data_IF_757901159131
#
_entry.id   IF_757901159131
#
_cell.length_a   1.000
_cell.length_b   1.000
_cell.length_c   1.000
_cell.angle_alpha   90.00
_cell.angle_beta   90.00
_cell.angle_gamma   90.00
#
_symmetry.space_group_name_H-M   'P 1'
#
loop_
_entity.id
_entity.type
_entity.pdbx_description
1 polymer ?
#
# COMPACT_ATOMS: atom_id res chain seq x y z
N UNK A 1 40.53 -24.06 12.59
CA UNK A 1 39.76 -23.37 11.38
C UNK A 1 39.33 -22.19 11.09
N UNK A 2 38.66 -21.08 12.76
CA UNK A 2 39.26 -19.59 12.62
C UNK A 2 40.51 -19.06 12.25
N UNK A 3 41.41 -20.01 13.08
CA UNK A 3 43.43 -19.78 13.01
C UNK A 3 44.02 -19.76 12.04
N UNK A 4 43.72 -20.77 11.38
CA UNK A 4 44.18 -20.69 9.30
C UNK A 4 43.51 -19.86 8.65
N UNK A 5 42.30 -19.56 8.94
CA UNK A 5 41.93 -18.81 7.70
C UNK A 5 42.19 -17.05 8.37
N UNK A 6 42.71 -17.07 9.34
CA UNK A 6 43.42 -15.65 9.84
C UNK A 6 44.64 -15.70 9.38
N UNK A 7 45.49 -16.61 9.64
CA UNK A 7 46.71 -16.69 9.01
C UNK A 7 46.80 -16.40 7.37
N UNK A 8 45.38 -16.85 6.80
CA UNK A 8 45.51 -16.82 5.28
C UNK A 8 44.95 -15.24 4.94
N UNK A 9 44.17 -14.53 5.62
CA UNK A 9 43.80 -13.51 5.38
C UNK A 9 45.10 -12.69 5.24
N UNK A 10 46.02 -12.60 6.78
CA UNK A 10 47.41 -11.73 7.02
C UNK A 10 47.66 -11.97 5.90
N UNK A 11 47.62 -13.11 5.06
CA UNK A 11 48.96 -13.23 3.64
C UNK A 11 48.03 -12.23 2.63
N UNK A 12 47.16 -12.11 2.59
CA UNK A 12 46.07 -11.66 1.67
C UNK A 12 45.30 -12.53 0.54
N UNK A 13 45.46 -13.87 1.08
CA UNK A 13 44.95 -15.08 -0.02
C UNK A 13 43.59 -15.36 0.56
N UNK A 14 43.01 -14.58 0.01
CA UNK A 14 41.24 -14.10 0.59
C UNK A 14 40.44 -15.57 0.03
N UNK A 15 41.13 -15.97 -0.95
CA UNK A 15 40.36 -17.16 -2.09
C UNK A 15 40.20 -18.55 -1.64
N UNK A 16 41.59 -18.63 -0.62
CA UNK A 16 42.14 -19.93 -0.35
C UNK A 16 41.41 -19.64 1.70
N UNK A 17 41.51 -18.88 1.84
CA UNK A 17 40.71 -18.99 3.13
C UNK A 17 39.20 -19.72 3.08
N UNK A 18 38.17 -18.78 1.67
CA UNK A 18 37.12 -19.51 1.58
C UNK A 18 37.11 -20.52 1.04
N UNK A 19 38.01 -21.11 0.14
CA UNK A 19 37.94 -22.65 -0.09
C UNK A 19 38.19 -23.43 1.07
N UNK A 20 38.91 -22.67 2.24
CA UNK A 20 39.57 -23.86 3.61
C UNK A 20 37.96 -23.73 4.29
N UNK A 21 37.72 -22.38 4.50
CA UNK A 21 36.10 -22.61 5.26
C UNK A 21 35.11 -23.49 4.92
N UNK A 22 35.01 -23.84 3.39
CA UNK A 22 34.14 -24.24 2.54
C UNK A 22 34.17 -25.91 2.80
N UNK A 23 35.73 -26.11 2.80
CA UNK A 23 35.85 -27.56 2.77
C UNK A 23 35.95 -28.72 4.41
N UNK A 24 35.90 -27.57 5.19
CA UNK A 24 36.09 -27.80 7.01
C UNK A 24 34.74 -27.64 7.16
N UNK A 25 33.96 -26.21 6.78
CA UNK A 25 32.62 -26.71 7.50
C UNK A 25 31.22 -26.75 6.83
N UNK A 26 31.54 -27.47 6.23
CA UNK A 26 30.34 -28.32 5.50
C UNK A 26 29.13 -27.82 4.30
N UNK A 27 29.10 -26.66 4.64
CA UNK A 27 27.94 -25.35 4.28
C UNK A 27 28.63 -25.18 2.85
N UNK A 28 27.33 -24.17 2.20
CA UNK A 28 27.36 -23.96 0.98
C UNK A 28 28.44 -22.92 0.60
N UNK A 29 28.84 -22.46 -0.56
CA UNK A 29 30.11 -21.87 -0.79
C UNK A 29 29.96 -20.46 -0.25
N UNK A 30 28.51 -19.99 -0.46
CA UNK A 30 28.27 -18.58 -0.14
C UNK A 30 28.22 -18.07 1.38
N UNK A 31 28.00 -19.38 2.39
CA UNK A 31 28.26 -19.31 3.64
C UNK A 31 29.86 -19.33 4.23
N UNK A 32 30.44 -20.30 3.65
CA UNK A 32 32.10 -20.09 3.70
C UNK A 32 32.44 -18.58 3.23
N UNK A 33 32.23 -17.57 2.06
CA UNK A 33 32.56 -16.61 2.00
C UNK A 33 31.93 -15.76 3.17
N UNK A 34 30.59 -15.73 3.43
CA UNK A 34 30.18 -14.65 4.85
C UNK A 34 31.32 -15.19 5.87
N UNK A 35 31.26 -16.33 6.34
CA UNK A 35 32.43 -16.25 7.50
C UNK A 35 33.42 -15.79 7.47
N UNK A 36 34.06 -16.10 6.07
CA UNK A 36 35.28 -15.28 6.29
C UNK A 36 35.16 -13.71 5.80
N UNK A 37 34.16 -13.06 5.49
CA UNK A 37 34.03 -11.72 5.36
C UNK A 37 33.88 -11.40 6.84
N UNK A 38 33.32 -11.93 8.07
CA UNK A 38 33.02 -11.77 9.29
C UNK A 38 34.57 -12.20 10.20
N UNK A 39 35.15 -12.45 9.85
CA UNK A 39 36.16 -12.93 10.48
C UNK A 39 37.48 -12.11 10.00
N UNK A 40 37.43 -11.29 8.68
CA UNK A 40 38.52 -10.26 8.45
C UNK A 40 37.79 -8.95 9.01
N UNK A 41 36.40 -8.35 9.04
CA UNK A 41 35.99 -7.05 9.46
C UNK A 41 36.38 -7.60 11.28
N UNK A 42 36.33 -8.80 12.22
CA UNK A 42 37.30 -8.65 13.54
C UNK A 42 38.26 -8.70 13.48
N UNK A 43 39.35 -8.83 12.63
CA UNK A 43 40.37 -9.28 12.69
C UNK A 43 41.24 -8.02 12.28
N UNK A 44 41.01 -7.31 11.45
CA UNK A 44 41.76 -6.83 10.52
C UNK A 44 41.33 -4.88 11.12
N UNK A 45 40.27 -4.89 10.84
CA UNK A 45 39.93 -3.77 11.51
C UNK A 45 40.15 -3.14 13.38
N UNK A 46 40.74 -3.83 13.64
CA UNK A 46 41.03 -3.56 15.29
C UNK A 46 42.47 -2.96 15.81
N UNK A 47 42.89 -2.42 14.47
CA UNK A 47 44.21 -1.20 14.54
C UNK A 47 43.86 -0.47 14.14
N UNK A 48 43.51 0.21 13.64
CA UNK A 48 44.76 1.73 13.60
C UNK A 48 44.11 2.86 14.70
N UNK A 49 45.43 3.14 15.15
CA UNK A 49 44.98 4.68 15.89
C UNK A 49 45.07 6.01 14.91
N UNK A 50 44.11 7.13 15.96
CA UNK A 50 43.74 8.05 15.22
C UNK A 50 43.62 8.61 14.14
N UNK A 51 42.28 9.07 13.70
CA UNK A 51 41.78 9.58 12.77
C UNK A 51 41.70 11.31 12.81
N UNK A 52 42.60 11.94 13.38
CA UNK A 52 42.54 12.90 13.56
C UNK A 52 44.13 13.86 12.55
N UNK A 53 44.88 13.50 11.93
CA UNK A 53 45.88 13.52 11.47
C UNK A 53 46.60 13.27 9.81
N UNK A 54 45.32 12.92 9.20
CA UNK A 54 45.36 13.12 7.70
C UNK A 54 44.79 14.58 7.48
N UNK A 55 45.70 15.38 6.61
CA UNK A 55 45.38 16.45 5.78
C UNK A 55 44.81 16.50 4.63
N UNK A 56 43.61 15.62 4.89
CA UNK A 56 42.54 16.28 4.11
C UNK A 56 42.86 17.27 2.44
N UNK A 57 43.10 17.19 1.80
CA UNK A 57 42.82 18.16 0.38
C UNK A 57 41.40 18.51 0.34
N UNK A 58 41.13 20.00 0.97
CA UNK A 58 39.83 20.61 0.96
C UNK A 58 40.08 21.87 -0.06
N UNK A 59 39.19 22.42 -0.50
CA UNK A 59 38.98 23.36 -1.58
C UNK A 59 37.50 24.16 -1.31
N UNK A 60 37.66 25.58 -1.61
CA UNK A 60 36.57 26.37 -1.64
C UNK A 60 36.52 26.99 -2.93
N UNK A 61 35.26 27.06 -3.80
CA UNK A 61 34.92 27.79 -4.68
C UNK A 61 34.47 28.75 -4.60
N UNK A 62 34.55 30.26 -5.14
CA UNK A 62 33.88 31.32 -5.25
C UNK A 62 33.04 31.40 -6.84
N UNK A 63 32.34 31.65 -7.02
CA UNK A 63 31.31 31.75 -7.78
C UNK A 63 30.84 32.84 -7.99
N UNK A 64 31.02 33.69 -8.95
CA UNK A 64 30.05 35.33 -9.80
C UNK A 64 29.37 34.88 -10.88
N UNK A 65 28.09 35.07 -11.49
CA UNK A 65 26.83 35.04 -12.28
C UNK A 65 26.90 33.78 -12.85
N UNK A 66 27.67 32.36 -12.22
CA UNK A 66 27.48 30.93 -12.63
C UNK A 66 28.74 30.29 -12.60
N UNK A 67 29.76 31.48 -13.15
CA UNK A 67 30.86 30.93 -13.48
C UNK A 67 32.18 30.98 -12.18
N UNK A 68 32.75 30.00 -11.81
CA UNK A 68 34.34 29.85 -11.14
C UNK A 68 35.41 31.15 -11.13
N UNK A 69 34.73 32.36 -10.33
CA UNK A 69 36.44 33.26 -10.56
C UNK A 69 37.42 32.78 -9.24
N UNK A 70 37.32 32.13 -8.10
CA UNK A 70 38.48 31.76 -7.38
C UNK A 70 37.79 30.50 -6.75
N UNK A 71 39.53 29.75 -6.60
CA UNK A 71 39.12 28.53 -5.90
C UNK A 71 40.82 28.24 -5.21
N UNK A 72 40.39 28.33 -3.77
CA UNK A 72 41.24 28.57 -2.70
C UNK A 72 41.29 26.96 -2.03
N UNK A 73 42.85 26.74 -2.26
CA UNK A 73 42.96 24.91 -1.80
C UNK A 73 44.06 24.99 -0.51
N UNK A 74 43.01 24.27 0.38
CA UNK A 74 43.85 23.81 1.55
C UNK A 74 44.69 22.46 1.49
N UNK A 75 46.14 22.72 1.28
CA UNK A 75 46.43 21.36 1.41
C UNK A 75 47.89 21.41 2.65
N UNK A 76 48.47 20.32 2.71
CA UNK A 76 49.81 20.21 3.24
C UNK A 76 51.04 21.04 3.29
N UNK A 77 50.78 22.48 2.39
CA UNK A 77 51.21 23.66 1.98
C UNK A 77 51.00 25.07 2.46
N UNK A 78 49.59 24.85 3.12
CA UNK A 78 48.84 25.65 3.72
C UNK A 78 47.82 25.72 2.59
N UNK A 79 46.62 27.46 2.80
CA UNK A 79 46.03 27.67 1.84
C UNK A 79 46.57 28.24 0.78
N UNK A 80 46.06 28.38 -0.42
CA UNK A 80 46.40 28.70 -1.64
C UNK A 80 45.66 29.31 -2.55
N UNK A 81 45.52 30.49 -3.37
CA UNK A 81 44.50 30.56 -4.45
C UNK A 81 45.24 30.33 -5.76
N UNK A 82 44.43 29.08 -5.93
CA UNK A 82 44.95 28.85 -7.61
C UNK A 82 44.30 29.78 -8.39
N UNK A 83 45.38 29.51 -9.57
CA UNK A 83 44.98 30.15 -11.03
C UNK A 83 44.23 29.93 -11.95
N UNK A 84 43.53 31.01 -12.69
CA UNK A 84 42.60 30.08 -13.67
C UNK A 84 43.26 29.56 -14.70
N UNK A 85 42.48 28.48 -15.10
CA UNK A 85 43.17 27.75 -16.52
C UNK A 85 44.04 26.89 -16.16
N UNK A 86 44.69 26.70 -14.98
CA UNK A 86 45.78 25.67 -14.37
C UNK A 86 45.55 23.97 -14.77
N UNK A 87 46.30 23.29 -14.44
CA UNK A 87 45.68 21.84 -14.97
C UNK A 87 44.87 21.55 -13.36
N UNK A 88 45.38 22.33 -12.29
CA UNK A 88 45.02 21.79 -11.11
C UNK A 88 43.76 21.98 -11.32
N UNK A 89 43.22 23.37 -11.51
CA UNK A 89 42.58 23.94 -11.42
C UNK A 89 40.82 23.44 -12.61
N UNK A 90 41.60 22.83 -13.65
CA UNK A 90 40.82 22.07 -14.25
C UNK A 90 40.42 20.77 -13.83
N UNK A 91 40.87 20.01 -13.25
CA UNK A 91 40.87 18.90 -12.21
C UNK A 91 40.18 19.20 -10.93
N UNK A 92 40.02 20.25 -10.32
CA UNK A 92 38.53 20.46 -9.57
C UNK A 92 37.35 20.66 -9.98
N UNK A 93 37.60 21.34 -11.35
CA UNK A 93 35.83 21.62 -11.71
C UNK A 93 35.51 20.24 -12.45
N UNK A 94 36.67 19.43 -12.89
CA UNK A 94 36.43 18.37 -13.50
C UNK A 94 35.43 17.01 -11.94
N UNK A 95 36.28 17.02 -11.39
CA UNK A 95 35.38 16.81 -9.73
C UNK A 95 34.84 16.95 -9.61
N UNK A 96 34.35 18.69 -9.29
CA UNK A 96 33.15 18.84 -9.09
C UNK A 96 31.69 18.71 -9.73
N UNK A 97 32.19 18.85 -10.97
CA UNK A 97 30.71 18.27 -12.41
C UNK A 97 30.72 17.20 -12.14
N UNK A 98 31.66 16.28 -11.67
CA UNK A 98 30.98 14.74 -11.70
C UNK A 98 30.77 14.68 -10.61
N UNK A 99 30.69 15.22 -9.52
CA UNK A 99 30.28 15.03 -8.43
C UNK A 99 28.62 15.78 -8.19
N UNK A 100 28.24 16.86 -9.26
CA UNK A 100 27.23 17.46 -9.64
C UNK A 100 26.21 16.51 -10.39
N UNK A 101 27.53 16.10 -11.51
CA UNK A 101 26.58 15.18 -12.31
C UNK A 101 25.86 13.33 -11.43
N UNK A 102 26.73 13.50 -9.83
CA UNK A 102 26.15 12.03 -9.73
C UNK A 102 25.02 12.34 -8.15
N UNK A 103 25.31 13.76 -7.68
CA UNK A 103 23.99 14.37 -7.25
C UNK A 103 22.99 14.77 -8.36
N UNK A 104 23.13 15.30 -9.56
CA UNK A 104 21.91 15.09 -10.33
C UNK A 104 21.52 14.14 -10.27
N UNK A 105 21.84 12.86 -10.76
CA UNK A 105 21.70 11.47 -11.15
C UNK A 105 21.20 10.97 -9.57
N UNK A 106 21.34 11.29 -8.52
CA UNK A 106 20.38 10.85 -7.51
C UNK A 106 19.21 11.80 -7.16
N UNK A 107 19.15 13.20 -7.39
CA UNK A 107 17.71 13.91 -7.42
C UNK A 107 17.23 13.73 -8.51
N UNK A 108 17.25 13.87 -9.82
CA UNK A 108 16.85 13.61 -11.27
C UNK A 108 16.04 12.47 -10.72
N UNK A 109 16.02 11.68 -10.02
CA UNK A 109 15.07 10.28 -10.12
C UNK A 109 14.07 10.57 -9.61
N UNK A 110 13.66 12.05 -9.03
CA UNK A 110 12.92 12.72 -7.98
C UNK A 110 11.96 14.05 -8.67
N UNK A 111 12.22 13.88 -10.09
CA UNK A 111 11.80 15.18 -10.51
C UNK A 111 10.85 15.14 -11.84
N UNK A 112 9.66 14.85 -12.01
CA UNK A 112 8.47 14.69 -13.09
C UNK A 112 8.65 13.81 -14.01
N UNK A 113 8.29 12.07 -13.81
CA UNK A 113 7.69 11.94 -15.23
C UNK A 113 6.54 10.87 -14.97
N UNK A 114 5.08 11.29 -15.04
CA UNK A 114 4.38 9.81 -14.48
C UNK A 114 4.54 8.59 -15.24
N UNK A 115 4.95 7.56 -14.57
CA UNK A 115 4.59 6.49 -14.98
C UNK A 115 4.27 5.10 -13.49
N UNK A 116 2.87 4.79 -14.12
CA UNK A 116 2.62 4.00 -13.01
C UNK A 116 3.36 2.79 -11.39
N UNK A 117 2.18 2.62 -10.97
CA UNK A 117 2.55 2.31 -9.55
C UNK A 117 3.00 1.25 -8.97
N UNK A 118 3.67 0.49 -9.45
CA UNK A 118 4.42 -0.71 -9.30
C UNK A 118 5.80 -0.76 -8.60
N UNK A 119 6.50 0.63 -8.28
CA UNK A 119 7.28 0.97 -7.56
C UNK A 119 7.23 1.22 -6.17
N UNK A 120 6.40 1.18 -5.66
CA UNK A 120 5.64 1.05 -4.14
C UNK A 120 6.31 0.23 -3.34
N UNK A 121 6.25 -1.27 -4.74
CA UNK A 121 6.33 -2.41 -4.05
C UNK A 121 7.93 -2.92 -3.45
N UNK A 122 9.16 -2.11 -4.03
CA UNK A 122 10.64 -2.53 -3.17
C UNK A 122 10.62 -1.77 -2.02
N UNK A 123 9.43 -0.85 -1.70
CA UNK A 123 10.17 -0.05 -0.27
C UNK A 123 9.16 -1.25 1.03
N UNK A 124 8.16 -1.35 0.97
CA UNK A 124 7.07 -2.19 1.46
C UNK A 124 8.14 -3.48 1.94
N UNK A 125 9.07 -3.97 1.17
CA UNK A 125 10.24 -4.88 1.44
C UNK A 125 11.22 -4.98 2.65
N UNK A 126 11.63 -3.90 2.58
CA UNK A 126 12.34 -3.45 3.55
C UNK A 126 11.49 -3.56 5.03
N UNK A 127 10.61 -3.19 5.26
CA UNK A 127 9.79 -2.36 6.34
C UNK A 127 9.22 -4.18 6.83
N UNK A 128 9.75 -4.75 6.09
CA UNK A 128 8.61 -6.22 6.77
C UNK A 128 10.01 -7.04 7.49
N UNK A 129 11.17 -6.68 6.87
CA UNK A 129 12.16 -7.70 7.67
C UNK A 129 12.74 -7.25 8.97
N UNK A 130 11.76 -6.98 9.84
CA UNK A 130 12.18 -6.51 11.43
C UNK A 130 11.40 -8.15 11.95
N UNK A 131 12.51 -9.14 12.30
CA UNK A 131 12.03 -10.27 12.89
C UNK A 131 10.47 -10.99 13.46
N UNK A 132 10.38 -11.80 12.54
CA UNK A 132 9.60 -13.26 13.24
C UNK A 132 9.76 -14.24 11.78
N UNK A 133 10.19 -15.05 12.52
CA UNK A 133 10.27 -16.66 12.36
C UNK A 133 8.98 -17.63 11.59
N UNK A 134 7.70 -16.70 11.08
CA UNK A 134 7.11 -18.34 10.96
C UNK A 134 5.99 -17.53 9.45
N UNK A 135 6.40 -17.96 8.14
CA UNK A 135 5.90 -17.99 7.16
C UNK A 135 4.14 -17.67 6.75
N UNK A 136 3.92 -16.49 6.75
CA UNK A 136 3.54 -16.03 5.96
C UNK A 136 2.04 -16.64 4.85
N UNK A 137 1.08 -17.24 6.20
CA UNK A 137 -0.49 -17.64 5.15
C UNK A 137 -1.90 -16.80 5.93
N UNK A 138 -1.21 -16.38 7.27
CA UNK A 138 -1.94 -15.58 8.41
C UNK A 138 -2.13 -14.42 7.54
N UNK A 139 -1.68 -13.64 6.95
CA UNK A 139 -2.05 -12.66 6.50
C UNK A 139 -3.16 -12.05 5.55
N UNK A 140 -3.40 -13.41 4.64
CA UNK A 140 -4.38 -13.76 3.90
C UNK A 140 -5.55 -14.33 4.38
N UNK A 141 -5.49 -14.76 5.15
CA UNK A 141 -6.78 -15.74 5.78
C UNK A 141 -7.19 -14.41 7.28
N UNK A 142 -6.98 -13.78 7.72
CA UNK A 142 -6.99 -13.15 8.54
C UNK A 142 -8.08 -11.78 8.31
N UNK A 143 -7.80 -10.93 7.17
CA UNK A 143 -8.93 -10.57 6.46
C UNK A 143 -9.74 -10.70 5.75
N UNK A 144 -9.83 -12.37 4.96
CA UNK A 144 -10.50 -13.38 4.26
C UNK A 144 -11.30 -13.60 5.38
N UNK A 145 -10.94 -14.31 6.41
CA UNK A 145 -11.68 -14.97 7.32
C UNK A 145 -12.52 -13.76 8.12
N UNK A 146 -11.68 -12.77 8.60
CA UNK A 146 -13.16 -11.58 9.41
C UNK A 146 -14.46 -11.32 8.02
N UNK A 147 -13.82 -11.06 6.82
CA UNK A 147 -14.82 -10.55 5.99
C UNK A 147 -16.08 -11.99 5.70
N UNK A 148 -15.22 -13.00 5.44
CA UNK A 148 -16.17 -14.65 6.03
C UNK A 148 -17.22 -14.19 7.24
N UNK A 149 -16.88 -13.85 8.44
CA UNK A 149 -17.39 -13.95 9.72
C UNK A 149 -18.24 -12.72 9.61
N UNK A 150 -18.15 -11.64 8.95
CA UNK A 150 -18.76 -10.53 8.99
C UNK A 150 -19.96 -10.57 8.14
N UNK A 151 -19.67 -11.20 6.56
CA UNK A 151 -20.41 -11.72 5.84
C UNK A 151 -21.87 -12.68 6.09
N UNK A 152 -21.04 -13.71 7.09
CA UNK A 152 -22.39 -14.37 7.95
C UNK A 152 -22.93 -13.67 8.92
N UNK A 153 -23.07 -12.99 9.64
CA UNK A 153 -23.49 -12.02 10.84
C UNK A 153 -24.32 -11.18 9.78
N UNK A 154 -23.84 -10.34 8.64
CA UNK A 154 -24.41 -9.54 7.66
C UNK A 154 -25.84 -10.44 7.38
N UNK A 155 -25.74 -11.62 6.62
CA UNK A 155 -26.54 -12.49 6.29
C UNK A 155 -27.71 -13.16 7.45
N UNK A 156 -27.31 -13.17 8.29
CA UNK A 156 -27.96 -14.17 9.41
C UNK A 156 -28.63 -12.71 10.45
N UNK A 157 -28.49 -11.51 10.30
CA UNK A 157 -28.60 -10.23 11.52
C UNK A 157 -29.21 -9.33 10.36
N UNK A 158 -28.75 -9.02 9.44
CA UNK A 158 -28.54 -7.77 9.15
C UNK A 158 -29.56 -7.89 7.82
N UNK A 159 -30.23 -8.71 7.06
CA UNK A 159 -31.01 -9.30 5.89
C UNK A 159 -32.00 -8.54 6.06
N UNK A 160 -32.78 -8.67 7.32
CA UNK A 160 -34.18 -7.27 7.92
C UNK A 160 -34.09 -6.30 8.25
N UNK A 161 -32.74 -5.69 8.30
CA UNK A 161 -32.40 -4.56 8.78
C UNK A 161 -32.23 -3.49 7.42
N UNK A 162 -33.30 -3.07 6.66
CA UNK A 162 -33.80 -2.62 5.41
C UNK A 162 -33.88 -1.10 5.54
N UNK A 163 -34.67 -0.94 6.53
CA UNK A 163 -35.47 0.22 6.81
C UNK A 163 -34.99 1.13 7.64
N UNK A 164 -34.77 2.72 7.46
CA UNK A 164 -34.55 4.22 8.43
C UNK A 164 -32.89 4.02 8.33
N UNK A 165 -32.51 4.73 9.78
CA UNK A 165 -31.03 4.69 9.77
C UNK A 165 -30.42 3.45 9.67
N UNK A 166 -31.06 2.09 10.14
CA UNK A 166 -30.47 1.19 10.29
C UNK A 166 -30.05 0.50 8.48
N UNK A 167 -30.71 0.71 7.99
CA UNK A 167 -30.77 0.50 6.50
C UNK A 167 -29.49 1.05 5.77
N UNK A 168 -28.96 2.01 6.04
CA UNK A 168 -27.73 2.84 6.02
C UNK A 168 -26.48 2.41 6.99
N UNK A 169 -26.69 2.00 7.94
CA UNK A 169 -25.94 1.25 8.99
C UNK A 169 -25.30 -0.58 8.10
N UNK A 170 -26.54 -1.16 7.31
CA UNK A 170 -26.83 -2.37 6.61
C UNK A 170 -25.62 -2.12 5.27
N UNK A 171 -26.07 -1.04 4.67
CA UNK A 171 -25.10 -0.79 3.59
C UNK A 171 -23.44 -0.06 3.43
N UNK A 172 -23.69 0.32 4.94
CA UNK A 172 -22.20 1.09 5.27
C UNK A 172 -21.36 -0.28 5.68
N UNK A 173 -21.79 -1.67 6.39
CA UNK A 173 -21.13 -2.48 6.48
C UNK A 173 -21.18 -3.47 5.16
N UNK A 174 -21.97 -3.61 4.26
CA UNK A 174 -21.52 -4.13 3.05
C UNK A 174 -20.42 -3.43 2.70
N UNK A 175 -20.32 -2.24 2.41
CA UNK A 175 -19.12 -1.79 1.68
C UNK A 175 -18.11 -1.85 2.76
N UNK A 176 -17.82 -2.57 3.82
CA UNK A 176 -16.36 -2.73 4.83
C UNK A 176 -16.07 -3.79 4.01
N UNK A 177 -17.03 -5.16 4.03
CA UNK A 177 -16.90 -6.19 3.53
C UNK A 177 -16.38 -6.22 1.98
N UNK A 178 -17.39 -5.28 1.26
CA UNK A 178 -16.54 -5.35 0.25
C UNK A 178 -14.83 -4.84 -0.41
N UNK A 179 -14.73 -3.78 0.71
CA UNK A 179 -13.59 -3.49 0.91
C UNK A 179 -12.70 -4.65 1.59
N UNK A 180 -12.60 -5.28 2.51
CA UNK A 180 -12.31 -6.51 2.89
C UNK A 180 -12.03 -7.91 1.63
N UNK A 181 -12.58 -7.51 1.19
CA UNK A 181 -12.92 -8.96 -0.35
C UNK A 181 -11.98 -8.15 -0.96
N UNK A 182 -11.67 -7.24 -1.63
CA UNK A 182 -10.93 -6.49 -1.99
C UNK A 182 -9.69 -6.36 -2.18
N UNK A 183 -9.27 -5.69 -1.02
CA UNK A 183 -7.98 -5.88 -0.29
C UNK A 183 -7.29 -7.38 0.03
N UNK A 184 -8.25 -8.74 0.28
CA UNK A 184 -7.97 -9.86 0.42
C UNK A 184 -7.63 -10.27 -1.27
N UNK A 185 -8.13 -9.94 -2.17
CA UNK A 185 -8.47 -10.21 -3.33
C UNK A 185 -6.86 -9.42 -3.79
N UNK A 186 -6.43 -8.22 -3.92
CA UNK A 186 -5.51 -7.47 -4.41
C UNK A 186 -3.84 -8.07 -3.21
N UNK A 187 -3.61 -8.89 -1.74
CA UNK A 187 -2.58 -9.31 -1.85
C UNK A 187 -2.95 -10.77 -2.54
N UNK A 188 -3.79 -11.54 -3.28
CA UNK A 188 -3.77 -12.65 -3.58
C UNK A 188 -2.91 -12.02 -5.11
N UNK A 189 -3.58 -11.36 -5.87
CA UNK A 189 -3.14 -10.81 -6.80
C UNK A 189 -1.16 -11.00 -6.84
N UNK A 190 -1.00 -10.17 -6.15
CA UNK A 190 0.37 -10.05 -5.30
C UNK A 190 1.63 -11.19 -5.11
N UNK A 191 0.55 -12.07 -4.37
CA UNK A 191 1.49 -13.08 -3.94
C UNK A 191 2.52 -14.11 -5.19
N UNK A 192 3.65 -13.90 -4.93
CA UNK A 192 4.15 -14.74 -5.67
C UNK A 192 4.84 -16.35 -5.51
N UNK A 193 4.17 -16.54 -4.70
CA UNK A 193 4.44 -17.71 -4.34
C UNK A 193 3.18 -19.20 -4.87
N UNK A 194 1.96 -18.33 -5.17
CA UNK A 194 0.73 -18.67 -5.73
C UNK A 194 1.11 -19.26 -7.01
N UNK A 195 0.30 -20.37 -7.74
CA UNK A 195 -0.36 -20.40 -9.20
C UNK A 195 -0.61 -19.38 -9.87
N UNK A 196 -0.12 -19.34 -11.22
CA UNK A 196 -0.52 -18.23 -12.03
C UNK A 196 -2.28 -18.14 -11.93
N UNK A 197 -3.05 -18.89 -12.39
CA UNK A 197 -4.30 -19.17 -12.39
C UNK A 197 -4.91 -18.56 -10.86
N UNK A 198 -4.68 -18.91 -9.90
CA UNK A 198 -4.76 -18.26 -8.36
C UNK A 198 -4.75 -16.68 -8.54
N UNK A 199 -3.60 -15.86 -8.92
CA UNK A 199 -3.46 -14.67 -8.78
C UNK A 199 -4.01 -13.92 -9.93
N UNK A 200 -4.74 -14.35 -11.27
CA UNK A 200 -5.73 -14.36 -11.87
C UNK A 200 -7.18 -13.60 -11.60
N UNK A 201 -7.46 -14.79 -10.63
CA UNK A 201 -8.29 -14.87 -9.61
C UNK A 201 -8.42 -13.56 -8.16
N UNK A 202 -7.44 -13.43 -8.01
CA UNK A 202 -7.63 -12.30 -7.79
C UNK A 202 -7.71 -10.97 -7.96
N UNK A 203 -7.07 -10.81 -9.28
CA UNK A 203 -7.33 -9.65 -9.89
C UNK A 203 -8.76 -9.62 -10.39
N UNK A 204 -9.08 -10.50 -11.06
CA UNK A 204 -10.75 -10.42 -11.48
C UNK A 204 -12.23 -10.27 -9.76
N UNK A 205 -11.80 -10.68 -8.47
CA UNK A 205 -12.18 -10.69 -7.70
C UNK A 205 -12.24 -9.35 -7.06
N UNK A 206 -10.51 -8.67 -7.05
CA UNK A 206 -10.32 -7.43 -6.94
C UNK A 206 -11.07 -6.50 -7.77
N UNK A 207 -10.74 -6.22 -9.25
CA UNK A 207 -12.04 -5.57 -10.62
C UNK A 207 -13.57 -5.71 -10.19
N UNK A 208 -13.92 -6.72 -9.71
CA UNK A 208 -15.43 -7.27 -9.75
C UNK A 208 -16.08 -6.44 -8.34
N UNK A 209 -15.15 -6.08 -7.21
CA UNK A 209 -15.37 -5.78 -5.74
C UNK A 209 -15.09 -4.33 -5.91
N UNK A 210 -13.96 -3.66 -6.44
CA UNK A 210 -13.85 -2.29 -6.69
C UNK A 210 -15.07 -1.64 -7.54
N UNK A 211 -15.65 -2.21 -8.44
CA UNK A 211 -16.34 -1.61 -8.90
C UNK A 211 -17.90 -1.52 -8.60
N UNK A 212 -18.36 -2.63 -7.61
CA UNK A 212 -19.53 -2.54 -6.97
C UNK A 212 -19.18 -1.80 -6.05
N UNK A 213 -18.22 -2.52 -4.72
CA UNK A 213 -17.96 -1.14 -3.39
C UNK A 213 -17.65 0.00 -3.52
N UNK A 214 -17.32 -0.03 -4.80
CA UNK A 214 -17.26 1.93 -4.75
C UNK A 214 -18.27 2.42 -5.54
N UNK A 215 -19.67 2.00 -5.98
CA UNK A 215 -20.61 2.40 -6.49
C UNK A 215 -21.71 2.54 -5.13
N UNK A 216 -21.62 1.32 -4.62
CA UNK A 216 -22.46 1.44 -2.90
C UNK A 216 -21.39 2.57 -2.04
N UNK A 217 -20.07 2.67 -2.06
CA UNK A 217 -19.68 3.21 -0.67
C UNK A 217 -19.74 4.77 -1.74
N UNK A 218 -19.59 5.31 -2.70
CA UNK A 218 -20.09 6.33 -3.02
C UNK A 218 -21.43 7.00 -2.97
N UNK A 219 -22.55 5.91 -3.69
CA UNK A 219 -23.48 5.99 -2.72
C UNK A 219 -24.38 6.64 -1.49
N UNK A 220 -23.52 5.72 -0.69
CA UNK A 220 -23.65 6.28 0.80
C UNK A 220 -22.85 7.53 1.05
N UNK A 221 -21.95 7.78 0.66
CA UNK A 221 -20.90 8.82 1.22
C UNK A 221 -21.99 9.92 0.71
N UNK A 222 -22.61 10.02 -0.50
CA UNK A 222 -23.36 11.36 -0.83
C UNK A 222 -24.56 11.40 -0.24
N UNK A 223 -24.88 10.01 0.81
CA UNK A 223 -25.81 10.24 1.23
C UNK A 223 -25.97 11.15 2.99
N UNK A 224 -24.75 10.45 3.05
CA UNK A 224 -24.64 10.89 4.55
C UNK A 224 -23.80 12.11 4.12
N UNK A 225 -23.19 12.74 3.52
CA UNK A 225 -22.44 14.24 3.16
C UNK A 225 -23.30 15.41 2.80
N UNK A 226 -24.24 14.75 1.93
CA UNK A 226 -25.05 15.62 1.35
C UNK A 226 -26.29 15.96 1.57
N UNK A 227 -26.93 14.77 2.65
CA UNK A 227 -28.38 14.57 2.85
C UNK A 227 -29.18 15.05 2.12
N UNK A 228 -29.04 14.30 1.04
CA UNK A 228 -29.73 13.89 -0.11
C UNK A 228 -31.47 12.83 0.14
N UNK A 229 -32.11 13.48 1.38
CA UNK A 229 -33.27 12.82 1.59
C UNK A 229 -34.71 13.62 0.74
N UNK A 230 -35.00 12.59 -0.07
CA UNK A 230 -36.61 12.81 -1.07
C UNK A 230 -37.40 12.89 0.01
N UNK A 231 -38.71 13.38 -0.84
CA UNK A 231 -40.09 13.23 -0.29
C UNK A 231 -41.09 12.58 -1.65
N UNK A 232 -41.05 11.44 -1.55
CA UNK A 232 -42.41 11.06 -2.25
C UNK A 232 -43.94 11.03 -1.86
N UNK A 233 -44.56 11.98 -2.65
CA UNK A 233 -46.60 11.70 -2.19
C UNK A 233 -47.17 11.67 -3.68
N UNK A 234 -47.49 10.02 -3.09
CA UNK A 234 -48.61 9.60 -4.30
C UNK A 234 -48.71 8.41 -4.07
N UNK A 235 -48.88 7.55 -4.79
CA UNK A 235 -49.41 5.76 -5.18
C UNK A 235 -48.26 5.71 -5.39
N UNK A 236 -48.63 4.07 -4.27
CA UNK A 236 -47.21 3.78 -3.84
C UNK A 236 -48.15 2.23 -4.02
N UNK A 237 -47.08 1.22 -4.37
CA UNK A 237 -47.00 -0.47 -4.63
C UNK A 237 -45.93 -1.18 -3.71
N UNK A 238 -46.64 -2.18 -2.51
CA UNK A 238 -45.99 -2.71 -1.74
C UNK A 238 -46.23 -4.32 -2.03
N UNK A 239 -44.74 -4.85 -2.09
CA UNK A 239 -45.07 -6.14 -2.49
C UNK A 239 -43.87 -6.92 -1.44
N UNK A 240 -44.38 -7.88 -1.30
CA UNK A 240 -43.94 -9.16 -0.76
C UNK A 240 -43.15 -10.18 -1.59
N UNK A 241 -42.17 -10.31 -1.10
CA UNK A 241 -41.25 -11.86 -2.07
C UNK A 241 -40.77 -12.85 -1.10
N UNK A 242 -41.09 -13.93 -1.01
CA UNK A 242 -41.04 -15.11 -0.30
C UNK A 242 -40.09 -16.29 -1.05
N UNK A 243 -38.94 -16.02 -0.80
CA UNK A 243 -37.71 -17.25 -1.45
C UNK A 243 -37.92 -18.37 -0.49
N UNK A 244 -36.61 -19.16 -0.42
CA UNK A 244 -35.89 -20.65 0.37
C UNK A 244 -35.61 -20.20 1.32
N UNK A 245 -35.25 -18.98 1.75
CA UNK A 245 -34.45 -18.39 2.99
C UNK A 245 -34.59 -17.39 3.81
N UNK A 246 -35.53 -16.22 2.76
CA UNK A 246 -35.79 -14.96 3.46
C UNK A 246 -37.61 -14.00 2.88
N UNK A 247 -37.89 -13.66 3.32
CA UNK A 247 -39.73 -13.12 3.26
C UNK A 247 -38.55 -11.59 2.77
N UNK A 248 -38.88 -10.98 1.93
CA UNK A 248 -38.54 -9.80 1.59
C UNK A 248 -39.93 -8.87 1.49
N UNK A 249 -39.72 -7.32 1.88
CA UNK A 249 -40.82 -6.36 1.95
C UNK A 249 -40.32 -5.58 1.00
N UNK A 250 -41.08 -5.32 0.03
CA UNK A 250 -40.10 -3.87 -0.55
C UNK A 250 -41.96 -2.86 -1.23
N UNK A 251 -41.19 -1.86 -1.19
CA UNK A 251 -42.27 -0.40 -1.70
C UNK A 251 -41.48 0.28 -3.18
N UNK A 252 -42.80 0.39 -3.81
CA UNK A 252 -42.39 0.53 -5.26
C UNK A 252 -43.16 1.89 -5.19
N UNK A 253 -43.13 2.95 -6.26
CA UNK A 253 -43.37 4.35 -6.73
C UNK A 253 -43.38 4.77 -8.00
N UNK A 254 -43.89 5.52 -8.38
CA UNK A 254 -44.31 6.40 -9.55
C UNK A 254 -42.94 7.13 -9.82
N UNK A 255 -42.23 7.69 -11.05
CA UNK A 255 -41.23 8.50 -10.78
C UNK A 255 -39.82 8.05 -10.12
N UNK A 256 -39.54 6.72 -9.47
CA UNK A 256 -38.47 6.38 -8.44
C UNK A 256 -36.96 6.78 -9.53
N UNK A 257 -36.18 7.74 -9.21
CA UNK A 257 -34.86 8.42 -9.77
C UNK A 257 -33.51 7.53 -8.71
N UNK A 258 -33.87 6.38 -8.08
CA UNK A 258 -32.74 6.13 -7.84
C UNK A 258 -32.19 4.93 -8.32
N UNK A 259 -30.83 4.39 -8.22
CA UNK A 259 -30.13 3.71 -9.33
C UNK A 259 -30.93 2.30 -9.30
N UNK A 260 -31.25 1.81 -10.32
CA UNK A 260 -31.67 0.19 -11.00
C UNK A 260 -31.46 -0.67 -9.72
N UNK A 261 -30.25 -0.69 -9.25
CA UNK A 261 -29.94 -1.84 -8.46
C UNK A 261 -30.48 -2.01 -7.26
N UNK A 262 -31.02 -0.85 -6.82
CA UNK A 262 -31.72 -0.16 -4.88
C UNK A 262 -33.14 -1.07 -5.00
N UNK A 263 -32.53 -1.91 -3.73
CA UNK A 263 -33.83 -2.44 -3.63
C UNK A 263 -34.99 -1.46 -1.76
N UNK A 264 -35.77 -0.71 -2.18
CA UNK A 264 -36.19 0.04 -1.61
C UNK A 264 -36.88 -1.30 -0.32
N UNK A 265 -36.33 -1.46 0.74
CA UNK A 265 -36.59 -2.66 1.46
C UNK A 265 -37.56 -2.10 2.81
N UNK A 266 -38.72 -2.68 2.93
CA UNK A 266 -39.53 -2.37 4.21
C UNK A 266 -39.53 -2.87 4.94
N UNK A 267 -39.82 -2.85 6.66
CA UNK A 267 -40.19 -3.96 7.41
C UNK A 267 -41.28 -4.72 7.26
N UNK A 268 -41.45 -6.16 7.60
CA UNK A 268 -43.07 -6.63 7.90
C UNK A 268 -44.16 -5.60 9.08
N UNK A 269 -43.88 -4.96 9.62
CA UNK A 269 -44.84 -4.28 10.40
C UNK A 269 -44.77 -3.08 9.31
N UNK A 270 -44.14 -2.34 9.03
CA UNK A 270 -44.65 -0.93 7.82
C UNK A 270 -45.15 -1.70 6.84
N UNK A 271 -44.98 -3.26 6.10
CA UNK A 271 -45.63 -3.86 4.63
C UNK A 271 -47.18 -4.10 5.54
N UNK A 272 -47.49 -4.61 6.64
CA UNK A 272 -48.95 -5.30 7.26
C UNK A 272 -49.71 -3.47 7.80
N UNK A 273 -49.13 -2.46 7.86
CA UNK A 273 -49.81 -1.14 8.02
C UNK A 273 -50.09 -0.70 7.08
N UNK A 274 -49.17 -0.64 5.72
CA UNK A 274 -49.31 -0.52 4.40
C UNK A 274 -50.62 -0.94 3.65
N UNK A 275 -50.61 -2.52 3.93
CA UNK A 275 -51.65 -3.63 3.47
C UNK A 275 -53.36 -2.33 3.25
N UNK A 276 -53.51 -1.86 2.68
CA UNK A 276 -55.13 -0.99 2.63
C UNK A 276 -54.65 -0.01 1.62
N UNK A 277 -53.60 0.80 2.24
CA UNK A 277 -53.34 2.07 1.55
C UNK A 277 -52.51 1.92 -0.19
N UNK A 278 -53.24 2.99 -0.70
CA UNK A 278 -52.73 3.14 -2.29
C UNK A 278 -51.71 4.49 -2.80
N UNK A 279 -52.04 4.90 -1.12
CA UNK A 279 -51.40 6.73 -1.30
C UNK A 279 -50.50 6.14 0.01
N UNK A 280 -48.97 6.98 -0.28
CA UNK A 280 -48.27 7.53 0.91
C UNK A 280 -47.28 8.46 0.49
N UNK A 281 -46.79 9.34 1.70
CA UNK A 281 -45.88 9.91 1.82
C UNK A 281 -44.33 9.37 2.15
N UNK A 282 -43.83 9.18 1.29
CA UNK A 282 -42.04 7.80 1.10
C UNK A 282 -41.10 9.36 1.20
N UNK A 283 -40.38 8.72 2.56
CA UNK A 283 -39.06 9.55 2.76
C UNK A 283 -37.90 8.30 2.82
N UNK A 284 -36.88 8.93 1.28
CA UNK A 284 -36.16 7.91 1.32
C UNK A 284 -34.67 8.83 0.54
N UNK A 285 -33.62 8.30 0.97
CA UNK A 285 -32.23 8.37 0.73
C UNK A 285 -31.89 8.10 -1.22
N UNK A 286 -31.76 9.61 -1.69
CA UNK A 286 -31.81 9.00 -3.34
C UNK A 286 -30.36 8.09 -4.07
N UNK A 287 -29.18 8.27 -2.97
CA UNK A 287 -28.38 7.77 -3.65
C UNK A 287 -28.07 5.86 -3.68
N UNK A 288 -28.58 5.55 -2.15
CA UNK A 288 -28.46 4.13 -2.05
C UNK A 288 -30.10 3.78 -1.76
N UNK A 289 -30.93 4.32 -2.03
CA UNK A 289 -32.13 4.16 -2.18
C UNK A 289 -33.05 3.42 -1.17
N UNK A 290 -32.23 3.92 0.29
CA UNK A 290 -32.61 3.22 1.46
C UNK A 290 -34.14 3.91 1.91
N UNK A 291 -35.39 3.38 2.21
CA UNK A 291 -36.17 4.02 2.60
C UNK A 291 -36.06 4.53 4.04
N UNK A 292 -36.21 5.71 4.38
CA UNK A 292 -36.36 6.22 5.92
C UNK A 292 -37.94 5.64 6.65
N UNK A 293 -39.09 6.28 5.89
CA UNK A 293 -40.17 6.74 6.75
C UNK A 293 -41.11 6.43 5.36
N UNK A 294 -41.98 5.43 6.22
CA UNK A 294 -43.61 5.61 5.27
C UNK A 294 -44.58 5.76 5.94
N UNK A 295 -45.08 6.78 5.39
CA UNK A 295 -46.80 7.10 6.14
C UNK A 295 -47.80 6.92 5.35
N UNK A 296 -48.63 6.57 5.73
CA UNK A 296 -50.38 6.19 4.68
C UNK A 296 -50.57 7.50 4.18
N UNK A 297 -51.40 8.11 3.17
CA UNK A 297 -52.18 8.92 2.88
C UNK A 297 -53.54 8.72 2.80
#
# INVERSE_FOLDING_TARGET
MKEQIIELLKQGRKLEAVATAHRLGGGTLLQAKRYVDAVERETLNGNSPDDNDRVVRSWSVKYDGGKPVSITLRDQHGERQLVEGTLEWNAILAEITQTRNERDTTTDVKGKRWRFSWWSKRNQERMANANTSTPSKWKFYLPFGLALVLFFGFITFLTDCTYGYVGLLRQAVMSLIMFLITYAGYLLAIEKKEKWYSRLWGVVICCASCVFGGALGIALVKDLCTDSLKVYQGEVKVHHNTGRGATRYTVEWAGDDSHWWTEHGITRSIYQEMQGYKKARVEYWQNSGVVKRIQPL
#
